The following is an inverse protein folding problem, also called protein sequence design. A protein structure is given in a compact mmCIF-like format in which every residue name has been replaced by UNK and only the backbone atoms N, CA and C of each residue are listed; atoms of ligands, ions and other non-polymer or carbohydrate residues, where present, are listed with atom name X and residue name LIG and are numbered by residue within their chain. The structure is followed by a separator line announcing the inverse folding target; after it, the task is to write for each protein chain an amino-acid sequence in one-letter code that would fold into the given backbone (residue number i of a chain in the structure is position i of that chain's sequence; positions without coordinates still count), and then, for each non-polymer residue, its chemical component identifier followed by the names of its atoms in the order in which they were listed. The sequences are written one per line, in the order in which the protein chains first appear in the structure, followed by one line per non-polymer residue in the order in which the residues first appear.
data_IF_225962335658
#
_entry.id   IF_225962335658
#
_cell.length_a   1.000
_cell.length_b   1.000
_cell.length_c   1.000
_cell.angle_alpha   90.00
_cell.angle_beta   90.00
_cell.angle_gamma   90.00
#
_symmetry.space_group_name_H-M   'P 1'
#
loop_
_entity.id
_entity.type
_entity.pdbx_description
1 polymer ?
#
# COMPACT_ATOMS: atom_id res chain seq x y z
N UNK A 1 -23.66 -28.58 10.99
CA UNK A 1 -22.63 -27.65 9.56
C UNK A 1 -22.05 -26.36 10.08
N UNK A 2 -20.54 -26.22 9.85
CA UNK A 2 -20.18 -24.77 10.54
C UNK A 2 -19.97 -23.82 9.88
N UNK A 3 -21.05 -23.13 10.45
CA UNK A 3 -21.41 -21.66 9.56
C UNK A 3 -20.32 -20.53 9.48
N UNK A 4 -19.35 -20.84 10.01
CA UNK A 4 -18.02 -20.31 9.91
C UNK A 4 -17.21 -20.80 8.94
N UNK A 5 -16.84 -21.66 8.87
CA UNK A 5 -16.53 -22.61 7.44
C UNK A 5 -17.13 -22.17 6.32
N UNK A 6 -18.67 -22.36 6.66
CA UNK A 6 -19.53 -22.14 5.15
C UNK A 6 -19.33 -20.81 4.36
N UNK A 7 -19.50 -19.82 5.29
CA UNK A 7 -19.23 -18.53 5.27
C UNK A 7 -17.91 -18.27 4.54
N UNK A 8 -16.44 -18.54 5.24
CA UNK A 8 -14.81 -18.45 4.57
C UNK A 8 -15.15 -19.19 2.96
N UNK A 9 -16.01 -20.54 2.99
CA UNK A 9 -15.61 -21.48 1.53
C UNK A 9 -16.25 -20.35 0.46
N UNK A 10 -17.74 -19.84 1.34
CA UNK A 10 -18.26 -18.78 -0.23
C UNK A 10 -17.68 -17.46 -0.54
N UNK A 11 -17.04 -16.78 0.57
CA UNK A 11 -16.26 -15.58 0.32
C UNK A 11 -15.11 -15.88 -0.18
N UNK A 12 -14.32 -16.84 -0.25
CA UNK A 12 -13.08 -18.10 -0.91
C UNK A 12 -13.97 -18.24 -2.45
N UNK A 13 -14.89 -18.76 -2.94
CA UNK A 13 -15.23 -18.91 -4.30
C UNK A 13 -15.61 -17.48 -4.62
N UNK A 14 -16.13 -16.34 -4.41
CA UNK A 14 -16.36 -15.46 -4.89
C UNK A 14 -14.79 -14.75 -4.88
N UNK A 15 -13.81 -14.57 -4.56
CA UNK A 15 -12.40 -14.33 -4.59
C UNK A 15 -11.74 -14.70 -5.89
N UNK A 16 -12.02 -16.44 -6.20
CA UNK A 16 -11.41 -17.11 -6.95
C UNK A 16 -11.85 -16.51 -8.64
N UNK A 17 -13.25 -15.65 -8.77
CA UNK A 17 -13.70 -15.40 -9.57
C UNK A 17 -12.85 -14.36 -10.64
N UNK A 18 -13.04 -14.69 -12.23
CA UNK A 18 -12.49 -13.52 -13.05
C UNK A 18 -13.15 -12.55 -12.89
N UNK A 19 -13.01 -11.69 -12.65
CA UNK A 19 -12.89 -9.80 -12.47
C UNK A 19 -12.51 -8.98 -13.49
N UNK A 20 -12.50 -9.82 -14.66
CA UNK A 20 -11.81 -8.62 -16.18
C UNK A 20 -13.06 -7.43 -15.90
N UNK A 21 -12.87 -6.64 -16.33
CA UNK A 21 -13.59 -5.03 -16.82
C UNK A 21 -14.49 -5.35 -17.77
N UNK A 22 -14.49 -6.34 -19.00
CA UNK A 22 -15.52 -6.21 -19.65
C UNK A 22 -16.24 -7.79 -19.59
N UNK A 23 -16.16 -8.39 -18.36
CA UNK A 23 -16.36 -9.79 -18.20
C UNK A 23 -18.30 -9.20 -17.60
N UNK A 24 -19.04 -8.14 -17.44
CA UNK A 24 -20.42 -7.28 -17.50
C UNK A 24 -20.47 -7.76 -15.68
N UNK A 25 -19.58 -8.61 -14.53
CA UNK A 25 -19.47 -8.66 -13.23
C UNK A 25 -19.36 -7.13 -12.48
N UNK A 26 -20.08 -7.10 -11.32
CA UNK A 26 -19.90 -5.92 -10.57
C UNK A 26 -18.44 -6.17 -10.07
N UNK A 27 -17.95 -4.82 -10.24
CA UNK A 27 -16.79 -4.46 -9.99
C UNK A 27 -16.61 -4.36 -8.56
N UNK A 28 -17.83 -4.00 -7.53
CA UNK A 28 -17.89 -3.69 -5.84
C UNK A 28 -19.14 -5.05 -6.06
N UNK A 29 -19.04 -5.57 -4.72
CA UNK A 29 -19.66 -6.27 -4.08
C UNK A 29 -19.83 -6.33 -2.35
N UNK A 30 -20.54 -6.64 -1.47
CA UNK A 30 -21.13 -6.65 -0.52
C UNK A 30 -21.99 -7.56 -0.37
N UNK A 31 -21.56 -8.03 0.70
CA UNK A 31 -22.59 -9.08 1.64
C UNK A 31 -22.14 -9.53 2.71
N UNK A 32 -23.35 -9.30 3.66
CA UNK A 32 -23.64 -9.89 5.30
C UNK A 32 -24.03 -11.46 5.25
N UNK A 33 -23.19 -11.71 6.23
CA UNK A 33 -23.62 -13.37 6.46
C UNK A 33 -23.57 -13.65 7.65
N UNK A 34 -25.01 -13.98 8.15
CA UNK A 34 -25.00 -14.21 9.75
C UNK A 34 -24.59 -15.99 9.83
N UNK A 35 -23.75 -15.77 10.51
CA UNK A 35 -22.67 -17.22 11.08
C UNK A 35 -23.32 -17.38 12.49
N UNK A 36 -23.91 -16.37 13.39
CA UNK A 36 -24.69 -17.07 14.39
C UNK A 36 -25.56 -15.85 15.13
N UNK A 37 -26.16 -16.14 16.17
CA UNK A 37 -27.71 -14.93 16.19
C UNK A 37 -27.01 -13.60 16.65
N UNK A 38 -25.98 -13.53 17.40
CA UNK A 38 -25.26 -12.58 17.27
C UNK A 38 -23.84 -11.78 16.31
N UNK A 39 -23.91 -12.68 15.46
CA UNK A 39 -22.08 -12.55 14.87
C UNK A 39 -22.72 -12.48 13.07
N UNK A 40 -21.92 -11.69 12.71
CA UNK A 40 -22.24 -11.58 11.06
C UNK A 40 -20.73 -11.09 10.61
N UNK A 41 -20.51 -11.73 9.26
CA UNK A 41 -19.48 -11.18 8.32
C UNK A 41 -20.32 -10.19 7.08
N UNK A 42 -19.83 -9.14 7.79
CA UNK A 42 -19.75 -8.05 6.44
C UNK A 42 -18.43 -7.98 5.43
N UNK A 43 -18.85 -8.92 4.27
CA UNK A 43 -17.80 -9.34 3.16
C UNK A 43 -18.17 -8.29 2.29
N UNK A 44 -17.08 -7.95 2.21
CA UNK A 44 -16.67 -6.75 0.76
C UNK A 44 -15.97 -6.83 0.05
N UNK A 45 -15.73 -6.90 -1.24
CA UNK A 45 -14.99 -7.21 -2.60
C UNK A 45 -14.96 -5.93 -3.40
N UNK A 46 -13.86 -5.45 -4.03
CA UNK A 46 -13.64 -3.99 -4.87
C UNK A 46 -12.34 -4.32 -5.81
N UNK A 47 -12.84 -4.38 -6.94
CA UNK A 47 -11.52 -4.33 -7.92
C UNK A 47 -10.97 -3.40 -7.94
N UNK A 48 -9.20 -3.47 -7.97
CA UNK A 48 -8.57 -2.80 -7.69
C UNK A 48 -7.88 -1.65 -8.36
N UNK A 49 -8.68 -1.15 -9.21
CA UNK A 49 -9.31 -0.03 -9.86
C UNK A 49 -10.28 0.96 -9.98
N UNK A 50 -10.61 0.54 -8.99
CA UNK A 50 -11.45 1.58 -8.55
C UNK A 50 -11.27 1.93 -6.66
N UNK A 51 -10.77 1.75 -6.03
CA UNK A 51 -9.52 1.60 -4.69
C UNK A 51 -8.59 1.37 -4.81
N UNK A 52 -7.79 2.19 -3.96
CA UNK A 52 -6.64 1.78 -2.96
C UNK A 52 -6.60 1.43 -1.67
N UNK A 53 -5.56 1.21 -1.03
CA UNK A 53 -5.71 0.86 0.13
C UNK A 53 -6.33 2.26 1.04
N UNK A 54 -5.80 3.11 0.63
CA UNK A 54 -6.64 4.65 1.40
C UNK A 54 -8.21 4.76 1.08
N UNK A 55 -8.44 4.62 0.10
CA UNK A 55 -10.07 4.53 -0.19
C UNK A 55 -11.15 4.03 -0.10
N UNK A 56 -10.65 2.46 0.28
CA UNK A 56 -11.30 1.23 0.90
C UNK A 56 -11.23 1.32 2.32
N UNK A 57 -11.22 1.90 3.00
CA UNK A 57 -11.41 2.23 4.78
C UNK A 57 -12.45 3.19 5.12
N UNK A 58 -11.99 4.14 4.14
CA UNK A 58 -12.66 5.58 4.07
C UNK A 58 -14.04 5.11 3.33
N UNK A 59 -13.93 4.44 2.83
CA UNK A 59 -15.69 4.20 2.04
C UNK A 59 -16.24 3.39 2.61
N UNK A 60 -15.82 2.09 3.49
CA UNK A 60 -16.03 1.45 4.54
C UNK A 60 -16.65 1.87 6.37
N UNK A 61 -15.98 3.48 6.07
CA UNK A 61 -16.23 3.99 7.78
C UNK A 61 -17.37 4.68 6.72
N UNK A 62 -17.05 5.33 5.97
CA UNK A 62 -18.75 6.43 5.57
C UNK A 62 -20.09 5.25 5.73
N UNK A 63 -19.81 3.96 5.07
CA UNK A 63 -21.27 2.84 4.58
C UNK A 63 -21.44 2.82 6.33
N UNK A 64 -20.37 2.46 7.49
CA UNK A 64 -21.12 2.60 8.96
C UNK A 64 -21.39 3.55 9.72
N UNK A 65 -21.13 5.32 9.18
CA UNK A 65 -21.54 6.47 9.63
C UNK A 65 -23.26 6.28 9.10
N UNK A 66 -23.29 5.65 7.70
CA UNK A 66 -24.88 6.10 7.08
C UNK A 66 -25.61 5.38 8.06
N UNK A 67 -25.23 4.04 8.13
CA UNK A 67 -25.94 3.25 8.73
C UNK A 67 -26.20 3.69 10.39
N UNK A 68 -24.91 4.28 10.95
CA UNK A 68 -25.26 4.56 12.34
C UNK A 68 -26.30 5.98 12.62
N UNK A 69 -26.29 6.62 11.28
CA UNK A 69 -27.32 7.80 11.55
C UNK A 69 -28.67 7.48 11.39
N UNK A 70 -29.01 6.57 9.98
CA UNK A 70 -30.23 5.87 10.07
C UNK A 70 -30.59 5.22 11.41
N UNK A 71 -29.52 4.47 12.50
CA UNK A 71 -30.17 3.63 13.72
C UNK A 71 -30.53 4.40 14.44
N UNK A 72 -30.35 5.75 14.47
CA UNK A 72 -30.59 6.91 15.38
C UNK A 72 -31.66 8.04 14.79
N UNK A 73 -31.91 7.77 13.84
CA UNK A 73 -33.48 8.36 12.77
C UNK A 73 -32.88 9.57 12.68
N UNK A 74 -31.47 10.04 12.19
CA UNK A 74 -30.89 11.28 11.61
C UNK A 74 -31.13 11.17 10.00
N UNK A 75 -31.06 11.84 9.21
CA UNK A 75 -30.41 12.08 7.71
C UNK A 75 -29.35 11.58 7.78
N UNK A 76 -29.30 11.00 6.62
CA UNK A 76 -28.09 10.23 5.67
C UNK A 76 -27.33 11.41 6.05
N UNK A 77 -25.86 11.46 5.79
CA UNK A 77 -24.62 12.28 6.42
C UNK A 77 -24.18 12.55 4.90
N UNK A 78 -23.67 13.51 4.22
CA UNK A 78 -23.78 13.86 3.33
C UNK A 78 -22.13 12.95 2.90
N UNK A 79 -22.07 12.94 1.37
CA UNK A 79 -20.35 12.19 1.20
C UNK A 79 -19.46 13.30 1.40
N UNK A 80 -18.58 12.38 2.18
CA UNK A 80 -17.21 13.27 2.32
C UNK A 80 -15.98 13.33 1.08
N UNK A 81 -16.55 13.07 -0.07
CA UNK A 81 -15.57 12.32 -0.98
C UNK A 81 -15.22 13.19 -2.16
N UNK A 82 -14.46 14.09 -2.53
CA UNK A 82 -14.48 14.73 -3.74
C UNK A 82 -14.19 13.77 -5.28
N UNK A 83 -15.46 14.50 -5.81
CA UNK A 83 -15.42 13.67 -7.07
C UNK A 83 -14.04 13.07 -7.82
N UNK A 84 -13.70 12.04 -8.48
CA UNK A 84 -12.62 11.48 -9.31
C UNK A 84 -12.12 12.36 -10.37
N UNK A 85 -13.43 12.87 -11.14
CA UNK A 85 -13.34 14.05 -12.11
C UNK A 85 -12.08 15.15 -11.66
N UNK A 86 -12.14 15.65 -10.39
CA UNK A 86 -11.13 16.79 -9.78
C UNK A 86 -9.76 16.30 -9.82
N UNK A 87 -10.08 14.83 -9.39
CA UNK A 87 -8.38 14.22 -9.27
C UNK A 87 -7.50 14.22 -10.77
N UNK A 88 -8.43 14.05 -11.84
CA UNK A 88 -8.12 13.94 -13.07
C UNK A 88 -7.86 15.03 -13.81
N UNK A 89 -8.55 15.89 -13.71
CA UNK A 89 -8.41 17.53 -13.86
C UNK A 89 -7.03 18.05 -13.22
N UNK A 90 -6.80 17.52 -11.84
CA UNK A 90 -5.63 18.30 -11.24
C UNK A 90 -4.56 17.61 -11.93
N UNK A 91 -4.58 16.11 -12.26
CA UNK A 91 -2.98 15.63 -13.15
C UNK A 91 -3.34 15.92 -14.58
N UNK A 92 -4.26 16.75 -15.33
CA UNK A 92 -3.94 16.95 -16.81
C UNK A 92 -3.22 18.55 -16.19
N UNK A 93 -3.52 19.21 -15.80
CA UNK A 93 -2.99 20.61 -15.13
C UNK A 93 -1.79 20.44 -15.07
N UNK A 94 -1.46 18.95 -14.00
CA UNK A 94 0.32 19.02 -13.21
C UNK A 94 1.29 18.60 -14.47
N UNK A 95 0.87 17.69 -15.89
CA UNK A 95 1.58 17.54 -16.86
C UNK A 95 1.85 18.36 -17.83
N UNK A 96 1.16 19.65 -17.81
CA UNK A 96 1.03 20.76 -18.38
C UNK A 96 2.33 21.99 -17.82
N UNK A 97 2.36 21.51 -16.51
CA UNK A 97 3.21 22.62 -15.68
C UNK A 97 4.47 22.32 -15.73
N UNK A 98 5.32 23.48 -15.65
CA UNK A 98 6.89 23.48 -14.75
C UNK A 98 7.16 22.16 -13.78
N UNK A 99 6.17 22.02 -12.68
CA UNK A 99 6.52 21.18 -11.79
C UNK A 99 6.45 19.97 -12.69
N UNK A 100 5.95 19.24 -13.51
CA UNK A 100 5.97 18.10 -14.31
C UNK A 100 7.49 18.18 -14.84
N UNK A 101 7.74 19.57 -15.34
CA UNK A 101 9.69 19.16 -16.01
C UNK A 101 10.44 19.06 -14.42
N UNK A 102 10.30 19.69 -13.49
CA UNK A 102 11.00 19.85 -12.54
C UNK A 102 11.35 17.89 -11.79
N UNK A 103 10.06 17.77 -11.88
CA UNK A 103 9.84 16.05 -11.79
C UNK A 103 10.45 15.18 -12.65
N UNK A 104 10.24 15.45 -13.86
CA UNK A 104 11.00 14.65 -14.67
C UNK A 104 12.76 15.13 -14.83
N UNK A 105 12.87 16.00 -14.67
CA UNK A 105 14.50 16.02 -14.32
C UNK A 105 15.39 15.31 -13.00
N UNK A 106 14.10 15.53 -12.02
CA UNK A 106 14.58 14.54 -10.65
C UNK A 106 14.49 13.10 -10.87
N UNK A 107 13.41 12.49 -11.81
CA UNK A 107 13.58 11.48 -11.66
C UNK A 107 14.67 11.05 -12.80
N UNK A 108 15.24 11.72 -13.74
CA UNK A 108 16.32 11.53 -14.77
C UNK A 108 17.35 11.41 -14.11
N UNK A 109 17.66 12.36 -12.82
CA UNK A 109 19.04 11.90 -12.47
C UNK A 109 18.90 10.80 -11.29
N UNK A 110 17.81 10.32 -10.57
CA UNK A 110 17.55 9.44 -9.59
C UNK A 110 18.04 8.11 -10.72
N UNK A 111 17.10 7.79 -12.00
CA UNK A 111 17.47 6.75 -12.52
C UNK A 111 19.05 6.72 -13.00
N UNK A 112 19.94 7.45 -13.32
CA UNK A 112 21.22 7.02 -13.37
C UNK A 112 22.24 6.50 -12.14
N UNK A 113 21.44 6.77 -11.13
CA UNK A 113 22.28 6.60 -9.81
C UNK A 113 21.24 4.88 -9.22
N UNK A 114 20.34 4.98 -9.66
CA UNK A 114 19.43 3.69 -9.36
C UNK A 114 20.40 2.32 -9.82
N UNK A 115 20.59 1.69 -8.47
CA UNK A 115 21.42 0.40 -8.59
C UNK A 115 20.04 -0.78 -9.17
N UNK A 116 20.52 -1.42 -9.27
CA UNK A 116 19.70 -3.27 -10.17
C UNK A 116 18.78 -3.41 -9.08
N UNK A 117 17.39 -4.17 -9.43
CA UNK A 117 16.58 -4.45 -8.26
C UNK A 117 17.06 -5.67 -7.51
N UNK A 118 16.83 -5.60 -6.45
CA UNK A 118 17.03 -6.81 -5.86
C UNK A 118 15.96 -8.40 -5.94
N UNK A 119 15.89 -9.23 -5.63
CA UNK A 119 15.06 -10.76 -6.10
C UNK A 119 15.38 -11.54 -5.19
N UNK A 120 14.83 -12.15 -4.84
CA UNK A 120 14.68 -13.05 -3.56
C UNK A 120 14.53 -14.74 -4.42
N UNK A 121 14.10 -14.37 -5.97
CA UNK A 121 14.68 -15.28 -6.81
C UNK A 121 15.87 -15.37 -7.43
N UNK A 122 16.50 -16.35 -7.72
CA UNK A 122 17.66 -16.32 -8.88
C UNK A 122 17.26 -16.57 -10.05
N UNK A 123 15.80 -16.88 -10.33
CA UNK A 123 15.55 -16.43 -11.74
C UNK A 123 15.47 -14.94 -12.36
N UNK A 124 14.99 -14.54 -13.23
CA UNK A 124 15.02 -13.46 -13.65
C UNK A 124 13.78 -12.93 -13.33
N UNK A 125 13.34 -12.02 -12.80
CA UNK A 125 11.97 -11.47 -12.43
C UNK A 125 10.65 -12.21 -13.37
N UNK A 126 10.36 -12.43 -13.23
CA UNK A 126 8.76 -12.67 -14.48
C UNK A 126 8.26 -11.37 -14.42
N UNK A 127 7.94 -11.36 -16.21
CA UNK A 127 7.03 -10.37 -16.48
C UNK A 127 6.09 -10.93 -15.88
N UNK A 128 5.14 -9.72 -16.25
CA UNK A 128 3.82 -9.64 -15.17
C UNK A 128 2.71 -11.40 -15.51
N UNK A 129 3.40 -11.57 -14.05
CA UNK A 129 2.61 -12.98 -14.40
C UNK A 129 1.03 -12.52 -13.91
N UNK A 130 0.32 -13.26 -14.79
CA UNK A 130 -1.95 -13.05 -14.29
C UNK A 130 -1.50 -14.28 -13.43
N UNK A 131 -0.74 -15.17 -12.91
CA UNK A 131 -1.73 -15.71 -11.62
C UNK A 131 -1.11 -15.25 -10.38
N UNK A 132 -1.98 -15.19 -9.74
CA UNK A 132 -2.21 -15.88 -8.96
C UNK A 132 -2.07 -16.34 -7.12
N UNK A 133 -1.75 -17.32 -6.69
CA UNK A 133 -1.95 -17.46 -5.35
C UNK A 133 -0.67 -16.55 -5.14
N UNK A 134 -1.02 -16.07 -4.05
CA UNK A 134 -0.47 -15.23 -3.21
C UNK A 134 0.36 -15.60 -1.76
N UNK A 135 0.64 -15.68 -1.71
CA UNK A 135 1.86 -16.49 -0.28
C UNK A 135 1.55 -15.12 0.84
N UNK A 136 0.55 -15.46 2.17
CA UNK A 136 0.73 -14.20 2.90
C UNK A 136 1.68 -14.96 4.39
N UNK A 137 2.24 -14.21 4.91
CA UNK A 137 2.77 -14.55 6.16
C UNK A 137 2.69 -13.06 6.46
N UNK A 138 2.15 -13.06 8.18
CA UNK A 138 2.32 -12.24 9.01
C UNK A 138 3.24 -12.53 10.17
N UNK A 139 3.95 -11.45 10.65
CA UNK A 139 4.92 -11.31 11.78
C UNK A 139 4.56 -10.22 12.70
N UNK A 140 4.39 -10.86 14.03
CA UNK A 140 4.12 -9.58 15.08
C UNK A 140 5.63 -9.83 15.50
N UNK A 141 5.63 -8.55 15.92
CA UNK A 141 6.68 -8.45 17.21
C UNK A 141 5.99 -8.35 18.67
N UNK A 142 6.20 -9.64 19.21
CA UNK A 142 5.89 -9.66 20.36
C UNK A 142 6.82 -8.49 21.85
N UNK A 143 6.06 -8.73 22.67
CA UNK A 143 6.94 -8.08 24.13
C UNK A 143 7.22 -7.03 23.91
N UNK A 144 6.96 -5.97 23.16
CA UNK A 144 6.84 -4.87 22.87
C UNK A 144 8.62 -4.77 22.28
N UNK A 145 9.19 -5.73 21.48
CA UNK A 145 11.15 -5.68 21.29
C UNK A 145 10.85 -4.41 20.69
N UNK A 146 10.32 -4.00 19.42
CA UNK A 146 10.19 -3.04 18.48
C UNK A 146 10.34 -2.06 19.01
N UNK A 147 9.56 -1.94 20.28
CA UNK A 147 9.15 -0.87 20.80
C UNK A 147 10.53 -0.59 21.63
N UNK A 148 11.23 -1.07 22.21
CA UNK A 148 12.44 -1.24 23.23
C UNK A 148 13.47 -0.63 22.47
N UNK A 149 13.61 -1.41 21.44
CA UNK A 149 14.74 -0.81 20.19
C UNK A 149 14.43 0.60 19.66
N UNK A 150 13.43 0.76 19.40
CA UNK A 150 13.05 2.32 19.03
C UNK A 150 13.12 3.39 20.27
N UNK A 151 13.11 3.04 21.73
CA UNK A 151 13.06 3.96 22.98
C UNK A 151 15.09 3.49 22.69
N UNK A 152 15.65 2.75 22.70
CA UNK A 152 17.11 2.71 22.57
C UNK A 152 18.01 3.58 21.57
N UNK A 153 17.11 3.66 20.73
CA UNK A 153 17.68 4.68 19.41
C UNK A 153 17.11 5.92 19.48
N UNK A 154 16.97 6.55 20.26
CA UNK A 154 16.24 7.79 20.54
C UNK A 154 16.97 8.64 19.27
N UNK A 155 15.85 9.98 18.67
CA UNK A 155 15.96 10.72 18.04
C UNK A 155 15.63 10.02 16.44
N UNK A 156 15.31 8.97 16.06
CA UNK A 156 14.72 8.53 15.06
C UNK A 156 13.13 8.09 15.05
N UNK A 157 12.31 8.52 14.12
CA UNK A 157 10.93 8.11 14.16
C UNK A 157 11.17 6.30 13.62
N UNK A 158 10.06 5.89 14.41
CA UNK A 158 9.56 4.62 14.57
C UNK A 158 9.12 4.15 13.17
N UNK A 159 8.71 4.81 12.28
CA UNK A 159 8.47 4.54 10.64
C UNK A 159 10.22 4.01 9.94
N UNK A 160 10.72 5.04 10.24
CA UNK A 160 11.99 5.04 9.58
C UNK A 160 12.85 3.97 9.97
N UNK A 161 12.71 3.68 10.87
CA UNK A 161 13.79 2.30 11.84
C UNK A 161 13.20 1.31 11.15
N UNK A 162 11.91 1.31 10.91
CA UNK A 162 11.20 -0.25 10.71
C UNK A 162 11.51 -0.31 9.21
N UNK A 163 11.46 0.75 8.45
CA UNK A 163 12.28 0.75 7.30
C UNK A 163 13.49 0.45 6.26
N UNK A 164 14.83 1.04 7.62
CA UNK A 164 15.81 1.13 7.86
C UNK A 164 16.12 -0.73 8.22
N UNK A 165 15.89 -1.42 9.00
CA UNK A 165 15.62 -2.64 9.58
C UNK A 165 15.38 -3.28 8.56
N UNK A 166 13.95 -3.38 7.90
CA UNK A 166 13.44 -4.17 6.69
C UNK A 166 14.38 -4.09 5.23
N UNK A 167 14.91 -2.48 5.03
CA UNK A 167 15.97 -2.47 4.23
C UNK A 167 17.30 -3.24 4.65
N UNK A 168 17.92 -2.86 5.82
CA UNK A 168 19.04 -4.22 6.28
C UNK A 168 18.96 -5.51 5.86
N UNK A 169 17.92 -6.02 6.49
CA UNK A 169 17.11 -7.61 6.49
C UNK A 169 16.97 -7.76 5.13
N UNK A 170 16.72 -7.02 3.91
CA UNK A 170 16.39 -7.22 2.56
C UNK A 170 17.94 -7.48 1.67
N UNK A 171 18.29 -6.75 2.15
CA UNK A 171 20.02 -6.71 1.55
C UNK A 171 20.73 -7.98 1.63
N UNK A 172 20.68 -8.11 2.99
CA UNK A 172 21.22 -9.48 3.68
C UNK A 172 20.74 -10.84 2.79
N UNK A 173 19.80 -10.98 2.89
CA UNK A 173 18.69 -11.81 2.50
C UNK A 173 19.11 -11.83 0.60
N UNK A 174 18.86 -11.15 -0.13
CA UNK A 174 19.46 -11.07 -1.36
C UNK A 174 20.85 -10.71 -1.76
N UNK A 175 21.86 -10.73 -0.30
CA UNK A 175 23.19 -10.65 -0.39
C UNK A 175 23.91 -9.57 -1.57
N UNK A 176 23.42 -8.39 -1.23
CA UNK A 176 22.99 -7.05 -1.89
C UNK A 176 23.46 -6.17 -0.74
N UNK A 177 24.20 -5.13 -1.33
CA UNK A 177 24.39 -4.06 -0.11
C UNK A 177 23.50 -2.75 -0.60
N UNK A 178 24.07 -2.80 -2.30
CA UNK A 178 23.41 -1.92 -3.09
C UNK A 178 21.99 -2.53 -4.23
N UNK A 179 20.38 -1.80 -3.56
CA UNK A 179 19.99 -2.51 -4.68
C UNK A 179 18.41 -1.49 -4.79
N UNK A 180 17.78 -1.52 -5.69
CA UNK A 180 16.64 -0.82 -5.81
C UNK A 180 15.10 -1.85 -5.30
N UNK A 181 14.11 -0.83 -4.43
CA UNK A 181 13.34 -1.60 -3.74
C UNK A 181 12.05 -0.16 -4.40
N UNK A 182 10.85 -0.90 -4.71
CA UNK A 182 9.64 -0.16 -4.70
C UNK A 182 9.14 0.53 -3.75
N UNK A 183 9.02 1.92 -3.36
CA UNK A 183 7.73 2.41 -2.19
C UNK A 183 6.85 3.54 -2.86
N UNK A 184 6.12 2.90 -1.82
CA UNK A 184 4.46 3.21 -2.08
C UNK A 184 4.22 4.73 -1.43
N UNK A 185 3.87 5.29 -2.28
CA UNK A 185 3.50 6.92 -2.40
C UNK A 185 1.78 7.14 -2.26
N UNK A 186 1.01 7.71 -1.36
CA UNK A 186 -0.34 7.86 -1.26
C UNK A 186 -0.16 8.98 -2.57
N UNK A 187 0.82 9.92 -2.57
CA UNK A 187 0.13 11.10 -3.70
C UNK A 187 -1.57 11.93 -3.39
N UNK A 188 -2.05 12.31 -2.05
CA UNK A 188 -2.99 12.62 -1.82
C UNK A 188 -2.70 13.89 -0.98
N UNK A 189 -1.44 14.16 -0.34
CA UNK A 189 -1.40 15.46 0.41
C UNK A 189 -1.64 17.09 -0.37
N UNK A 190 -2.25 17.54 -0.51
CA UNK A 190 -2.01 18.65 -0.84
C UNK A 190 -2.93 18.91 -2.14
N UNK A 191 -3.81 17.39 -2.55
CA UNK A 191 -4.27 17.26 -4.02
C UNK A 191 -5.61 17.31 -3.46
N UNK A 192 -6.88 17.41 -4.49
CA UNK A 192 -7.60 17.12 -5.08
C UNK A 192 -8.21 15.62 -4.45
N UNK A 193 -7.13 14.59 -5.15
CA UNK A 193 -7.18 13.24 -3.75
C UNK A 193 -7.38 12.82 -2.73
N UNK A 194 -7.21 13.81 -1.35
CA UNK A 194 -7.02 13.70 -0.54
C UNK A 194 -8.27 13.27 0.08
N UNK A 195 -9.59 13.31 -0.71
CA UNK A 195 -10.75 12.72 0.19
C UNK A 195 -11.61 11.91 -1.01
N UNK A 196 -10.54 12.01 -2.55
CA UNK A 196 -11.21 11.27 -3.30
C UNK A 196 -10.94 9.84 -2.94
N UNK A 197 -11.94 8.79 -3.73
CA UNK A 197 -12.37 7.50 -3.68
C UNK A 197 -11.68 6.70 -5.22
N UNK A 198 -10.50 6.63 -5.08
CA UNK A 198 -9.89 5.91 -6.85
C UNK A 198 -8.51 5.96 -6.29
N UNK A 199 -7.98 4.72 -7.31
CA UNK A 199 -6.13 4.57 -7.22
C UNK A 199 -5.33 5.54 -7.48
N UNK A 200 -5.12 6.52 -6.42
CA UNK A 200 -3.79 7.81 -6.58
C UNK A 200 -2.66 7.21 -6.21
N UNK A 201 -1.96 5.99 -5.73
CA UNK A 201 -0.82 5.67 -5.11
C UNK A 201 0.06 5.82 -6.45
N UNK A 202 1.09 5.50 -5.70
CA UNK A 202 2.32 5.68 -6.71
C UNK A 202 3.71 4.56 -6.78
N UNK A 203 3.88 3.89 -7.06
CA UNK A 203 5.44 2.76 -6.83
C UNK A 203 6.43 3.38 -7.07
N UNK A 204 7.34 4.00 -6.50
CA UNK A 204 8.47 4.61 -6.96
C UNK A 204 9.71 4.13 -6.38
N UNK A 205 10.31 4.04 -8.02
CA UNK A 205 11.81 3.03 -7.65
C UNK A 205 12.75 3.87 -6.01
N UNK A 206 13.04 3.37 -5.05
CA UNK A 206 13.82 3.81 -4.10
C UNK A 206 15.57 3.02 -4.20
N UNK A 207 16.43 3.98 -4.64
CA UNK A 207 17.75 3.26 -4.39
C UNK A 207 18.15 3.09 -2.90
N UNK A 208 18.95 1.85 -2.53
CA UNK A 208 19.05 1.64 -1.19
C UNK A 208 20.40 1.29 -1.66
N UNK A 209 21.17 1.95 -0.57
CA UNK A 209 22.42 1.75 0.06
C UNK A 209 22.91 1.72 1.16
N UNK A 210 23.72 0.56 1.38
CA UNK A 210 24.10 -0.04 2.85
C UNK A 210 25.73 0.04 3.19
N UNK A 211 26.12 0.95 3.57
CA UNK A 211 27.75 1.15 3.86
C UNK A 211 27.93 0.53 4.71
N UNK A 212 28.94 -0.34 4.57
CA UNK A 212 29.19 -1.41 6.00
C UNK A 212 30.06 -0.80 7.38
N UNK A 213 30.08 0.53 7.11
CA UNK A 213 30.28 1.26 8.30
C UNK A 213 29.24 2.29 9.38
N UNK A 214 28.27 2.00 8.64
CA UNK A 214 27.02 2.99 9.09
C UNK A 214 26.04 2.58 9.92
N UNK A 215 25.85 2.98 11.01
CA UNK A 215 25.29 2.50 11.63
C UNK A 215 23.42 2.54 11.49
N UNK A 216 22.67 1.82 12.01
CA UNK A 216 21.55 1.26 12.09
C UNK A 216 20.31 2.95 12.01
N UNK A 217 20.87 3.94 13.33
CA UNK A 217 20.22 4.98 13.26
C UNK A 217 20.50 6.18 12.07
N UNK A 218 21.95 6.09 11.67
CA UNK A 218 22.48 6.84 10.38
C UNK A 218 21.54 6.18 9.24
N UNK A 219 21.58 5.13 9.11
CA UNK A 219 20.59 4.08 7.60
C UNK A 219 19.05 4.77 7.51
N UNK A 220 18.46 4.93 8.72
CA UNK A 220 17.35 5.65 9.14
C UNK A 220 17.05 6.90 8.67
N UNK A 221 17.77 7.56 8.96
CA UNK A 221 17.86 9.17 9.26
C UNK A 221 17.92 9.29 7.57
N UNK A 222 19.18 8.82 6.45
CA UNK A 222 19.28 8.62 5.21
C UNK A 222 18.28 8.33 4.40
N UNK A 223 17.55 7.31 5.13
CA UNK A 223 16.39 6.87 3.71
C UNK A 223 15.13 8.03 4.33
N UNK A 224 15.33 8.08 5.50
CA UNK A 224 14.02 9.32 5.89
C UNK A 224 14.14 10.48 5.05
N UNK A 225 15.75 10.82 4.94
CA UNK A 225 16.09 12.09 4.39
C UNK A 225 15.45 12.31 2.42
N UNK A 226 15.83 10.83 1.84
CA UNK A 226 15.59 10.51 0.28
C UNK A 226 14.01 10.45 0.15
N UNK A 227 13.31 9.54 1.16
CA UNK A 227 12.19 9.37 0.91
C UNK A 227 11.12 11.19 1.33
N UNK A 228 11.42 11.96 1.99
CA UNK A 228 11.45 13.23 2.08
C UNK A 228 11.54 13.93 0.64
N UNK A 229 13.13 14.08 0.09
CA UNK A 229 12.81 14.15 -0.89
C UNK A 229 11.93 14.05 -2.27
N UNK A 230 12.29 12.28 -2.33
CA UNK A 230 11.46 11.51 -3.45
C UNK A 230 9.72 12.22 -3.46
N UNK A 231 9.44 12.23 -1.86
CA UNK A 231 7.55 13.06 -1.94
C UNK A 231 7.43 14.37 -2.69
N UNK A 232 8.32 15.10 -2.58
CA UNK A 232 8.07 15.92 -3.41
C UNK A 232 8.15 15.99 -4.76
N UNK A 233 8.24 14.84 -5.86
CA UNK A 233 8.15 14.49 -6.84
C UNK A 233 7.69 13.50 -6.50
N UNK A 234 6.89 13.01 -5.78
CA UNK A 234 5.84 11.48 -6.05
C UNK A 234 4.78 11.77 -7.08
N UNK A 235 4.65 13.03 -7.59
CA UNK A 235 3.22 13.19 -8.62
C UNK A 235 3.29 12.45 -10.33
N UNK A 236 5.20 12.18 -10.35
CA UNK A 236 5.69 11.94 -11.36
C UNK A 236 5.61 10.23 -11.51
N UNK A 237 5.05 9.59 -12.28
CA UNK A 237 4.13 8.44 -12.58
C UNK A 237 5.17 7.31 -12.73
N UNK A 238 5.16 6.90 -11.97
CA UNK A 238 6.15 5.56 -11.97
C UNK A 238 6.72 4.69 -13.73
N UNK A 239 5.39 4.35 -14.44
CA UNK A 239 5.08 4.54 -16.10
C UNK A 239 5.94 5.35 -16.48
N UNK A 240 5.81 6.76 -16.35
CA UNK A 240 6.36 8.10 -17.47
C UNK A 240 7.64 7.96 -17.02
N UNK A 241 8.66 7.16 -15.57
CA UNK A 241 9.98 6.86 -15.51
C UNK A 241 10.32 6.15 -16.14
N UNK A 242 9.65 4.26 -16.47
CA UNK A 242 9.78 3.90 -17.51
C UNK A 242 9.56 4.31 -18.63
N UNK A 243 9.23 4.64 -19.47
CA UNK A 243 8.81 5.64 -20.70
C UNK A 243 10.05 6.38 -20.44
N UNK A 244 10.67 6.87 -19.87
CA UNK A 244 11.80 7.67 -20.23
C UNK A 244 12.95 6.85 -20.20
N UNK A 245 12.70 6.13 -19.71
CA UNK A 245 14.26 5.25 -19.99
C UNK A 245 14.65 4.14 -21.11
N UNK A 246 13.69 4.49 -22.09
CA UNK A 246 13.48 3.80 -23.20
C UNK A 246 13.61 2.78 -23.04
N UNK A 247 13.02 2.51 -21.85
CA UNK A 247 13.16 0.31 -21.47
C UNK A 247 11.28 -0.26 -22.47
N UNK A 248 12.06 -1.39 -22.82
CA UNK A 248 10.61 -2.17 -23.71
C UNK A 248 10.11 -2.29 -22.48
N UNK A 249 8.55 -2.98 -23.09
CA UNK A 249 7.91 -3.79 -22.23
C UNK A 249 8.25 -5.40 -21.87
N UNK A 250 8.96 -5.35 -21.09
CA UNK A 250 9.47 -7.01 -20.73
C UNK A 250 10.60 -7.00 -19.97
N UNK A 251 11.44 -5.86 -20.49
CA UNK A 251 12.83 -5.43 -20.19
C UNK A 251 12.87 -5.75 -18.69
N UNK A 252 13.74 -6.05 -17.78
CA UNK A 252 13.88 -5.80 -16.02
C UNK A 252 13.43 -4.93 -15.11
N UNK A 253 12.29 -4.74 -14.56
CA UNK A 253 11.90 -4.15 -13.70
C UNK A 253 12.55 -2.75 -12.90
N UNK A 254 11.89 -1.77 -12.85
CA UNK A 254 12.92 -0.93 -11.69
C UNK A 254 13.41 -1.16 -10.56
N UNK A 255 12.42 -2.17 -9.85
CA UNK A 255 12.50 -2.52 -8.55
C UNK A 255 12.14 -3.52 -8.73
N UNK A 256 12.25 -4.89 -7.60
CA UNK A 256 12.23 -6.12 -7.69
C UNK A 256 10.92 -5.77 -6.09
N UNK A 257 11.90 -6.13 -4.94
CA UNK A 257 10.24 -5.84 -3.65
C UNK A 257 10.20 -4.81 -3.38
N UNK A 258 8.56 -4.74 -3.33
CA UNK A 258 8.15 -3.17 -2.65
C UNK A 258 8.01 -3.20 -1.17
N UNK A 259 7.90 -2.04 -0.72
CA UNK A 259 8.23 -1.77 0.56
C UNK A 259 7.02 -0.78 0.84
N UNK A 260 6.06 -1.19 1.86
CA UNK A 260 4.86 -0.30 1.57
C UNK A 260 4.61 -0.17 3.28
N UNK A 261 4.12 1.27 3.71
CA UNK A 261 4.57 1.25 5.36
C UNK A 261 2.71 1.66 5.55
N UNK A 262 1.66 1.08 6.11
CA UNK A 262 0.63 1.22 6.45
C UNK A 262 -0.09 1.39 7.70
N UNK A 263 0.08 3.02 7.55
CA UNK A 263 -0.81 3.62 8.51
C UNK A 263 -2.27 3.64 9.12
N UNK A 264 -2.83 2.39 8.31
CA UNK A 264 -4.65 2.75 8.26
C UNK A 264 -5.18 2.52 9.78
N UNK A 265 -6.09 3.13 9.88
CA UNK A 265 -7.37 2.96 11.06
C UNK A 265 -7.98 2.36 10.02
N UNK A 266 -8.22 0.22 10.54
CA UNK A 266 -9.51 -0.44 9.86
C UNK A 266 -10.14 -0.77 11.04
N UNK A 267 -10.51 -0.25 11.93
CA UNK A 267 -11.49 0.11 12.77
C UNK A 267 -12.67 0.84 12.71
N UNK A 268 -13.67 0.25 12.96
CA UNK A 268 -15.17 0.94 12.94
C UNK A 268 -15.66 1.00 14.46
N UNK A 269 -16.23 2.14 14.59
CA UNK A 269 -17.01 2.59 15.85
C UNK A 269 -18.56 2.41 15.17
N UNK A 270 -19.18 0.94 15.52
CA UNK A 270 -21.26 1.01 15.43
C UNK A 270 -21.07 0.73 16.90
N UNK A 271 -22.16 1.51 17.58
CA UNK A 271 -22.47 1.34 18.85
C UNK A 271 -22.81 0.65 19.17
N UNK A 272 -22.92 -0.65 20.14
CA UNK A 272 -22.99 -1.95 20.81
C UNK A 272 -22.62 -2.76 19.46
N UNK A 273 -21.81 -2.57 18.98
CA UNK A 273 -21.08 -3.97 18.59
C UNK A 273 -19.26 -3.79 18.38
N UNK A 274 -18.82 -5.13 18.27
CA UNK A 274 -17.16 -5.02 18.35
C UNK A 274 -16.79 -5.18 16.72
N UNK A 275 -16.21 -4.88 16.25
CA UNK A 275 -15.86 -5.17 14.87
C UNK A 275 -14.15 -5.37 14.86
N UNK A 276 -14.08 -6.16 13.86
CA UNK A 276 -12.53 -6.38 13.66
C UNK A 276 -12.13 -6.71 11.77
N UNK A 277 -11.65 -5.90 11.34
CA UNK A 277 -11.20 -6.24 9.81
C UNK A 277 -10.33 -7.38 9.80
N UNK A 278 -10.78 -7.99 8.78
CA UNK A 278 -9.86 -8.85 8.21
C UNK A 278 -9.66 -8.89 6.78
N UNK A 279 -8.54 -8.80 5.86
CA UNK A 279 -8.00 -8.57 4.69
C UNK A 279 -8.33 -9.83 4.03
N UNK A 280 -8.70 -10.35 3.38
CA UNK A 280 -8.77 -12.26 2.72
C UNK A 280 -8.04 -11.69 1.62
N UNK A 281 -7.57 -10.75 0.35
CA UNK A 281 -6.79 -10.93 -0.58
C UNK A 281 -6.37 -9.29 -0.71
N UNK A 282 -5.61 -8.88 -1.22
CA UNK A 282 -4.70 -7.96 -1.45
C UNK A 282 -4.12 -7.95 -3.38
N UNK A 283 -3.98 -6.87 -3.81
CA UNK A 283 -3.66 -6.54 -5.18
C UNK A 283 -2.28 -7.80 -5.29
N UNK A 284 -2.36 -7.66 -6.69
CA UNK A 284 -0.67 -8.76 -7.35
C UNK A 284 0.84 -8.01 -6.80
N UNK A 285 1.10 -9.17 -6.42
CA UNK A 285 2.55 -9.28 -5.77
C UNK A 285 3.54 -9.18 -7.17
N UNK A 286 4.77 -8.77 -7.42
CA UNK A 286 5.19 -9.06 -8.79
C UNK A 286 6.41 -9.81 -8.24
N UNK A 287 6.93 -9.75 -6.84
CA UNK A 287 8.02 -10.78 -6.16
C UNK A 287 7.95 -10.50 -4.65
N UNK A 288 8.45 -9.62 -3.99
CA UNK A 288 7.81 -9.44 -2.22
C UNK A 288 7.69 -8.14 -2.58
N UNK A 289 5.96 -8.14 -1.42
CA UNK A 289 5.79 -6.88 -0.79
C UNK A 289 5.99 -7.09 0.37
N UNK A 290 6.46 -6.52 1.14
CA UNK A 290 6.68 -5.96 2.59
C UNK A 290 5.88 -5.02 3.03
N UNK A 291 4.95 -5.16 3.74
CA UNK A 291 3.49 -4.22 4.08
C UNK A 291 3.89 -3.74 5.93
N UNK A 292 4.41 -2.77 6.38
CA UNK A 292 4.87 -2.75 7.72
C UNK A 292 3.48 -1.91 8.70
N UNK A 293 3.07 -2.52 9.69
CA UNK A 293 1.89 -2.10 10.31
C UNK A 293 2.18 -1.70 11.41
N UNK A 294 2.43 -0.33 11.96
CA UNK A 294 2.91 0.47 13.04
C UNK A 294 1.78 0.72 14.02
N UNK A 295 1.82 0.16 15.20
CA UNK A 295 0.21 0.58 15.29
C UNK A 295 0.84 1.40 16.83
N UNK A 296 -0.45 1.85 17.22
CA UNK A 296 -1.02 2.79 18.17
C UNK A 296 0.25 2.66 19.36
N UNK A 297 -0.01 1.66 20.08
CA UNK A 297 1.37 1.47 21.47
C UNK A 297 2.92 1.32 20.87
N UNK A 298 3.20 1.21 19.32
CA UNK A 298 4.54 1.47 18.93
C UNK A 298 5.21 0.45 19.05
N UNK A 299 4.63 -0.59 18.85
CA UNK A 299 4.67 -2.19 18.36
C UNK A 299 4.53 -1.95 16.76
N UNK A 300 5.04 -3.03 15.55
CA UNK A 300 5.27 -3.43 14.45
C UNK A 300 4.91 -4.78 14.14
N UNK A 301 3.90 -4.65 13.25
CA UNK A 301 3.77 -5.98 12.15
C UNK A 301 4.23 -5.86 10.98
N UNK A 302 4.37 -6.95 10.28
CA UNK A 302 5.00 -6.87 9.21
C UNK A 302 4.16 -8.21 8.10
#
# INVERSE_FOLDING_TARGET
IDPHGTARALMQADLQQDLRVDSGKPLVFHQLIQVADNRWYWYQRYHHLLVDGFSFPAITRQIANIYCAWLRGEPTPASPFTPFADVVEEYQQYRESEAWQRDAAFWAEQRRQLPPPASLSPAPLPGRSASADILRLKLEFTDGEFRQLATQLSGVQRTDLALALTALWLGRLCNRMDYAAGFIFMRRLGSAALTATGPVLNVLPLGIHIAAQETLPQLATRLAAQLKKMRRHQRYDAEQIVRDSGRAAGEEPLFGPVLNIKVFDYQLDIPGVQTQTHTLATGPVNDLELALFPDEHGDLSI
#
